data_IF_383626601227
#
_entry.id   IF_383626601227
#
_cell.length_a   1.000
_cell.length_b   1.000
_cell.length_c   1.000
_cell.angle_alpha   90.00
_cell.angle_beta   90.00
_cell.angle_gamma   90.00
#
_symmetry.space_group_name_H-M   'P 1'
#
loop_
_entity.id
_entity.type
_entity.pdbx_description
1 polymer ?
#
# COMPACT_ATOMS: atom_id res chain seq x y z
N UNK A 1 9.67 -15.46 12.46
CA UNK A 1 8.83 -14.13 13.31
C UNK A 1 8.58 -13.36 12.17
N UNK A 2 7.46 -12.46 12.05
CA UNK A 2 7.02 -12.04 10.91
C UNK A 2 7.87 -10.52 11.20
N UNK A 3 8.07 -9.74 9.76
CA UNK A 3 8.94 -8.29 10.57
C UNK A 3 7.41 -7.31 10.53
N UNK A 4 8.07 -6.10 11.64
CA UNK A 4 6.86 -5.47 11.47
C UNK A 4 6.74 -4.78 10.91
N UNK A 5 5.66 -4.60 9.74
CA UNK A 5 5.37 -3.51 8.66
C UNK A 5 4.33 -2.35 8.59
N UNK A 6 3.96 -1.29 7.65
CA UNK A 6 3.47 -0.34 7.45
C UNK A 6 2.50 -1.06 5.84
N UNK A 7 1.93 -1.20 6.04
CA UNK A 7 0.96 -1.71 4.90
C UNK A 7 0.08 -0.30 4.30
N UNK A 8 0.42 0.21 3.10
CA UNK A 8 -0.25 0.55 2.25
C UNK A 8 -1.02 0.02 1.09
N UNK A 9 -2.32 0.43 1.27
CA UNK A 9 -2.95 0.00 0.01
C UNK A 9 -3.51 1.21 -0.93
N UNK A 10 -3.37 1.24 -2.30
CA UNK A 10 -3.85 2.32 -3.14
C UNK A 10 -2.86 2.95 -3.36
N UNK A 11 -1.79 2.34 -3.20
CA UNK A 11 -0.78 3.80 -3.03
C UNK A 11 0.09 4.40 -4.55
N UNK A 12 -0.49 3.71 -4.99
CA UNK A 12 -0.07 4.20 -7.14
C UNK A 12 -0.11 5.73 -7.24
N UNK A 13 -1.63 6.20 -6.34
CA UNK A 13 -1.53 7.96 -6.52
C UNK A 13 -0.75 8.51 -5.86
N UNK A 14 -1.09 10.01 -6.22
CA UNK A 14 -0.03 10.92 -5.92
C UNK A 14 -0.04 10.77 -4.21
N UNK A 15 -1.32 10.62 -3.73
CA UNK A 15 -0.99 11.07 -2.34
C UNK A 15 -0.30 9.69 -1.52
N UNK A 16 -0.31 8.53 -2.52
CA UNK A 16 0.03 7.65 -2.16
C UNK A 16 2.05 7.64 -2.15
N UNK A 17 2.23 8.35 -3.25
CA UNK A 17 3.65 8.47 -3.60
C UNK A 17 4.17 9.59 -2.69
N UNK A 18 3.33 10.69 -2.00
CA UNK A 18 4.05 11.50 -1.20
C UNK A 18 4.28 10.52 0.57
N UNK A 19 3.09 10.04 0.43
CA UNK A 19 3.47 9.00 1.90
C UNK A 19 4.12 8.07 1.99
N UNK A 20 4.74 7.27 0.54
CA UNK A 20 5.93 6.59 0.71
C UNK A 20 7.14 7.34 0.80
N UNK A 21 7.30 8.53 0.34
CA UNK A 21 8.59 9.35 0.32
C UNK A 21 8.70 9.66 1.25
N UNK A 22 8.04 10.35 2.40
CA UNK A 22 7.96 10.24 4.01
C UNK A 22 8.21 9.09 4.71
N UNK A 23 7.63 8.48 4.61
CA UNK A 23 7.83 6.93 5.41
C UNK A 23 9.20 6.48 5.03
N UNK A 24 9.69 6.28 3.42
CA UNK A 24 10.95 5.97 3.72
C UNK A 24 12.11 6.69 3.92
N UNK A 25 11.79 7.70 4.41
CA UNK A 25 13.06 8.58 5.36
C UNK A 25 13.01 8.88 6.97
N UNK A 26 11.95 8.35 7.57
CA UNK A 26 11.81 8.41 8.86
C UNK A 26 11.23 7.10 9.48
N UNK A 27 10.95 6.24 8.82
CA UNK A 27 10.04 4.56 9.32
C UNK A 27 10.88 3.74 10.16
N UNK A 28 10.74 3.47 11.39
CA UNK A 28 11.20 2.35 11.76
C UNK A 28 11.01 0.78 11.35
N UNK A 29 9.82 0.93 10.57
CA UNK A 29 9.05 -0.20 9.87
C UNK A 29 9.42 -0.40 8.22
N UNK A 30 9.32 -1.14 8.33
CA UNK A 30 9.22 -1.25 6.68
C UNK A 30 8.04 -1.27 6.21
N UNK A 31 8.09 -1.29 4.88
CA UNK A 31 7.00 -0.32 4.01
C UNK A 31 6.41 -1.40 2.51
N UNK A 32 5.28 -2.03 2.73
CA UNK A 32 4.52 -2.59 2.23
C UNK A 32 3.64 -1.83 1.23
N UNK A 33 3.08 -2.12 0.21
CA UNK A 33 2.44 -1.87 -0.79
C UNK A 33 1.40 -2.62 -1.67
N UNK A 34 0.37 -2.79 -1.74
CA UNK A 34 -0.73 -3.23 -2.23
C UNK A 34 -1.57 -2.47 -3.23
N UNK A 35 -1.20 -2.46 -4.55
CA UNK A 35 -1.77 -2.10 -5.55
C UNK A 35 -2.11 -2.81 -6.79
N UNK A 36 -3.11 -2.58 -7.61
CA UNK A 36 -3.71 -3.01 -8.31
C UNK A 36 -2.54 -2.89 -9.91
N UNK A 37 -2.11 -1.78 -9.52
CA UNK A 37 -0.94 -1.05 -10.28
C UNK A 37 0.00 -0.91 -10.26
N UNK A 38 1.53 -1.38 -10.86
CA UNK A 38 2.66 -1.10 -10.19
C UNK A 38 3.16 0.67 -9.86
N UNK A 39 4.15 0.32 -8.79
CA UNK A 39 4.42 1.92 -8.93
C UNK A 39 5.42 2.09 -9.81
N UNK A 40 5.19 3.94 -9.42
CA UNK A 40 6.90 4.24 -11.00
C UNK A 40 7.94 3.28 -10.58
N UNK A 41 8.77 3.09 -10.78
CA UNK A 41 9.89 2.21 -10.47
C UNK A 41 10.81 3.22 -9.78
N UNK A 42 10.73 4.41 -9.70
CA UNK A 42 11.24 5.41 -8.29
C UNK A 42 11.00 5.49 -7.44
N UNK A 43 9.62 5.40 -7.10
CA UNK A 43 8.90 4.99 -6.05
C UNK A 43 9.23 3.82 -5.35
N UNK A 44 9.25 3.00 -6.32
CA UNK A 44 9.33 1.36 -5.98
C UNK A 44 10.61 1.36 -5.29
N UNK A 45 11.50 1.58 -6.09
CA UNK A 45 12.71 1.65 -4.91
C UNK A 45 13.28 2.41 -3.24
N UNK A 46 11.31 3.14 -3.28
CA UNK A 46 11.29 3.08 -1.36
C UNK A 46 10.82 2.46 -0.64
N UNK A 47 9.97 1.21 -1.25
CA UNK A 47 9.43 0.49 -0.11
C UNK A 47 10.44 -1.03 -0.52
N UNK A 48 9.87 -1.79 0.90
CA UNK A 48 10.53 -2.90 1.20
C UNK A 48 9.64 -3.74 0.43
N UNK A 49 8.32 -4.23 -0.11
CA UNK A 49 8.08 -4.85 -0.68
C UNK A 49 7.01 -4.38 -1.54
N UNK A 50 6.96 -4.57 -2.96
CA UNK A 50 6.02 -4.11 -3.78
C UNK A 50 4.76 -5.13 -3.92
N UNK A 51 3.36 -5.29 -4.09
CA UNK A 51 2.79 -6.43 -3.94
C UNK A 51 2.14 -5.72 -5.37
N UNK A 52 1.50 -6.50 -6.14
CA UNK A 52 0.31 -6.05 -6.93
C UNK A 52 -0.42 -7.11 -7.05
N UNK A 53 -1.78 -6.55 -6.73
CA UNK A 53 -3.20 -7.45 -6.63
C UNK A 53 -4.45 -6.69 -5.91
N UNK A 54 -5.25 -7.04 -6.13
CA UNK A 54 -6.47 -6.45 -5.49
C UNK A 54 -6.27 -6.44 -4.17
N UNK A 55 -7.32 -5.29 -3.41
CA UNK A 55 -7.32 -5.34 -2.14
C UNK A 55 -8.78 -6.38 -1.74
N UNK A 56 -9.15 -6.45 -2.84
CA UNK A 56 -10.63 -7.85 -2.31
C UNK A 56 -10.43 -8.80 -3.13
N UNK A 57 -9.36 -9.08 -2.99
CA UNK A 57 -8.22 -10.83 -3.13
C UNK A 57 -8.15 -10.82 -2.15
N UNK A 58 -8.97 -11.89 -1.26
CA UNK A 58 -8.45 -12.35 0.52
C UNK A 58 -7.37 -13.02 0.37
N UNK A 59 -7.09 -13.65 -0.89
CA UNK A 59 -5.93 -14.67 -0.51
C UNK A 59 -4.79 -13.58 -0.82
N UNK A 60 -5.05 -12.66 -1.48
CA UNK A 60 -3.76 -11.87 -1.11
C UNK A 60 -3.56 -11.29 0.03
N UNK A 61 -4.79 -11.24 0.86
CA UNK A 61 -4.46 -9.90 2.08
C UNK A 61 -4.21 -11.40 3.05
N UNK A 62 -4.64 -12.69 2.77
CA UNK A 62 -4.19 -13.52 3.57
C UNK A 62 -2.62 -13.99 3.59
N UNK A 63 -2.32 -13.64 2.94
CA UNK A 63 -0.57 -14.13 2.35
C UNK A 63 -0.21 -12.63 2.70
N UNK A 64 -0.14 -11.45 2.77
CA UNK A 64 0.31 -10.27 3.25
C UNK A 64 0.41 -10.97 5.30
N UNK A 65 -0.57 -11.19 5.83
CA UNK A 65 -0.93 -10.88 7.34
C UNK A 65 0.21 -12.55 7.22
N UNK A 66 -0.08 -13.19 6.51
CA UNK A 66 1.09 -14.55 7.23
C UNK A 66 2.54 -14.25 7.24
N UNK A 67 2.83 -13.20 6.23
CA UNK A 67 4.26 -12.99 6.04
C UNK A 67 4.75 -11.73 6.89
N UNK A 68 4.01 -11.02 6.55
CA UNK A 68 4.61 -9.76 7.71
C UNK A 68 3.78 -9.60 9.11
N UNK A 69 3.89 -8.57 10.09
CA UNK A 69 3.23 -8.33 11.12
C UNK A 69 2.69 -6.71 10.75
N UNK A 70 1.55 -6.00 10.04
CA UNK A 70 1.26 -5.52 9.88
C UNK A 70 0.87 -4.54 11.34
N UNK A 71 1.41 -3.55 11.47
CA UNK A 71 0.89 -2.88 12.40
C UNK A 71 0.45 -1.49 12.08
N UNK A 72 0.51 -1.22 10.91
CA UNK A 72 -0.27 0.16 10.43
C UNK A 72 -0.45 0.66 9.31
N UNK A 73 -1.67 0.79 8.57
CA UNK A 73 -2.47 0.32 7.47
C UNK A 73 -3.08 1.64 6.97
N UNK A 74 -2.44 2.63 5.93
CA UNK A 74 -3.07 3.44 5.13
C UNK A 74 -3.87 3.12 3.89
N UNK A 75 -4.97 3.16 4.27
CA UNK A 75 -5.56 2.70 3.13
C UNK A 75 -6.35 3.78 1.92
N UNK A 76 -5.83 3.79 1.05
CA UNK A 76 -5.99 4.81 0.57
C UNK A 76 -7.06 5.24 -1.10
N UNK A 77 -7.71 5.96 -1.09
CA UNK A 77 -8.53 5.94 -2.17
C UNK A 77 -7.75 6.92 -3.14
N UNK A 78 -8.03 6.46 -4.74
CA UNK A 78 -7.68 7.36 -6.03
C UNK A 78 -8.80 8.26 -6.11
N UNK A 79 -8.32 9.43 -6.05
CA UNK A 79 -8.82 10.66 -6.37
C UNK A 79 -9.86 10.89 -7.50
N UNK A 80 -8.96 9.89 -8.39
CA UNK A 80 -9.34 9.83 -9.88
C UNK A 80 -10.42 9.36 -10.35
N UNK A 81 -10.69 8.23 -9.14
CA UNK A 81 -11.37 7.24 -9.67
C UNK A 81 -12.55 7.85 -9.84
N UNK A 82 -13.96 7.34 -10.28
CA UNK A 82 -15.11 7.72 -10.36
C UNK A 82 -15.58 7.18 -8.92
N UNK A 83 -16.48 8.29 -8.14
CA UNK A 83 -17.25 7.70 -6.79
C UNK A 83 -17.99 6.31 -7.17
N UNK A 84 -18.20 5.71 -6.91
CA UNK A 84 -18.47 4.95 -6.94
C UNK A 84 -19.96 4.68 -6.27
N UNK A 85 -20.20 5.09 -6.66
CA UNK A 85 -21.15 5.14 -6.23
C UNK A 85 -20.29 5.92 -4.75
N UNK A 86 -20.14 6.49 -5.30
CA UNK A 86 -19.28 7.08 -4.19
C UNK A 86 -19.74 7.27 -3.17
N UNK A 87 -19.95 7.78 -3.50
CA UNK A 87 -20.13 8.02 -2.87
C UNK A 87 -21.35 8.80 -2.52
N UNK A 88 -21.78 8.16 -2.88
CA UNK A 88 -22.24 8.54 -3.31
C UNK A 88 -22.87 8.60 -2.24
N UNK A 89 -23.04 8.69 -1.93
CA UNK A 89 -23.39 8.42 -1.65
C UNK A 89 -23.67 8.17 -1.40
#
# INVERSE_FOLDING_TARGET
MRKPVVLITGAGGEIGHGLIDRLSGQSERAVVTLDVARLDPAIALKVDREITGSILDKSVLERILAEFQVELVFHLVDEGAPPHGSLER
#
